data_IF_194414901621
#
_entry.id   IF_194414901621
#
_cell.length_a   1.000
_cell.length_b   1.000
_cell.length_c   1.000
_cell.angle_alpha   90.00
_cell.angle_beta   90.00
_cell.angle_gamma   90.00
#
_symmetry.space_group_name_H-M   'P 1'
#
loop_
_entity.id
_entity.type
_entity.pdbx_description
1 polymer ?
#
# COMPACT_ATOMS: atom_id res chain seq x y z
N UNK A 1 -15.94 7.59 28.00
CA UNK A 1 -17.74 7.85 27.72
C UNK A 1 -18.63 6.47 27.67
N UNK A 2 -19.18 5.96 28.57
CA UNK A 2 -20.07 4.89 28.86
C UNK A 2 -20.36 4.45 27.93
N UNK A 3 -20.29 2.81 27.33
CA UNK A 3 -20.59 2.62 26.12
C UNK A 3 -22.55 2.43 26.30
N UNK A 4 -23.32 3.13 26.86
CA UNK A 4 -24.78 2.84 26.75
C UNK A 4 -24.76 4.75 26.38
N UNK A 5 -24.32 5.27 26.49
CA UNK A 5 -24.37 7.09 26.18
C UNK A 5 -23.51 7.09 24.34
N UNK A 6 -23.03 6.08 24.25
CA UNK A 6 -22.36 6.09 22.90
C UNK A 6 -23.52 5.35 21.84
N UNK A 7 -24.38 4.28 21.98
CA UNK A 7 -25.21 3.97 20.86
C UNK A 7 -26.31 5.32 21.20
N UNK A 8 -26.86 5.38 22.10
CA UNK A 8 -27.39 6.79 22.23
C UNK A 8 -27.05 7.73 20.96
N UNK A 9 -26.16 8.43 21.40
CA UNK A 9 -25.47 9.51 20.30
C UNK A 9 -25.64 9.15 18.85
N UNK A 10 -25.17 7.66 18.89
CA UNK A 10 -25.28 7.35 17.52
C UNK A 10 -26.51 7.46 16.80
N UNK A 11 -27.28 7.02 17.49
CA UNK A 11 -28.98 6.71 16.95
C UNK A 11 -29.54 8.34 16.81
N UNK A 12 -29.14 8.82 17.46
CA UNK A 12 -29.97 10.73 17.36
C UNK A 12 -28.86 11.06 15.97
N UNK A 13 -27.73 10.86 16.36
CA UNK A 13 -27.29 11.67 15.10
C UNK A 13 -27.59 11.14 13.48
N UNK A 14 -27.67 9.45 13.47
CA UNK A 14 -27.77 8.85 12.31
C UNK A 14 -29.84 9.74 11.81
N UNK A 15 -30.55 10.00 12.95
CA UNK A 15 -32.20 10.27 12.85
C UNK A 15 -31.81 11.49 12.13
N UNK A 16 -31.11 12.73 12.54
CA UNK A 16 -30.90 13.35 11.96
C UNK A 16 -29.75 14.05 10.70
N UNK A 17 -29.25 13.17 10.38
CA UNK A 17 -28.61 12.88 8.96
C UNK A 17 -29.31 12.85 8.25
N UNK A 18 -30.89 11.94 8.09
CA UNK A 18 -31.64 11.76 6.61
C UNK A 18 -32.41 13.33 7.12
N UNK A 19 -32.63 14.56 7.72
CA UNK A 19 -33.08 15.62 7.72
C UNK A 19 -33.94 16.11 9.32
N UNK A 20 -33.88 17.68 9.39
CA UNK A 20 -34.41 18.24 10.36
C UNK A 20 -35.56 17.53 11.42
N UNK A 21 -35.26 17.41 12.47
CA UNK A 21 -36.43 17.29 13.57
C UNK A 21 -36.92 18.55 14.30
N UNK A 22 -38.14 18.51 14.72
CA UNK A 22 -38.46 19.21 15.79
C UNK A 22 -38.66 19.18 17.17
N UNK A 23 -37.77 19.65 18.38
CA UNK A 23 -37.78 19.17 19.63
C UNK A 23 -38.71 19.42 20.14
N UNK A 24 -39.65 18.39 21.24
CA UNK A 24 -40.40 18.69 21.90
C UNK A 24 -40.24 17.90 23.68
N UNK A 25 -40.88 18.77 24.51
CA UNK A 25 -40.58 18.19 26.08
C UNK A 25 -41.44 16.99 25.64
N UNK A 26 -40.70 16.15 26.44
CA UNK A 26 -41.43 14.62 26.32
C UNK A 26 -42.02 14.43 27.43
N UNK A 27 -42.99 13.63 28.07
CA UNK A 27 -43.91 13.38 29.44
C UNK A 27 -43.02 12.94 30.70
N UNK A 28 -42.13 12.53 30.27
CA UNK A 28 -40.46 12.21 31.36
C UNK A 28 -39.53 13.27 31.09
N UNK A 29 -39.31 13.72 32.48
CA UNK A 29 -38.64 15.31 32.49
C UNK A 29 -36.76 15.23 32.00
N UNK A 30 -36.86 13.44 32.36
CA UNK A 30 -35.31 13.27 31.79
C UNK A 30 -34.86 13.21 30.61
N UNK A 31 -35.91 13.14 29.38
CA UNK A 31 -36.37 12.64 28.17
C UNK A 31 -36.59 14.35 27.02
N UNK A 32 -35.89 13.94 26.36
CA UNK A 32 -36.58 14.92 24.75
C UNK A 32 -36.98 13.86 23.56
N UNK A 33 -38.08 14.75 22.94
CA UNK A 33 -38.81 13.90 21.91
C UNK A 33 -38.57 14.78 20.82
N UNK A 34 -38.28 14.04 19.82
CA UNK A 34 -37.37 14.62 18.50
C UNK A 34 -38.24 14.07 17.53
N UNK A 35 -39.29 15.04 17.03
CA UNK A 35 -39.95 14.95 15.65
C UNK A 35 -39.48 15.00 14.33
N UNK A 36 -39.59 14.05 13.42
CA UNK A 36 -39.41 14.03 12.33
C UNK A 36 -40.01 13.97 11.47
N UNK A 37 -41.12 14.31 11.94
CA UNK A 37 -42.48 14.16 10.82
C UNK A 37 -42.75 12.76 10.34
N UNK A 38 -43.01 12.82 9.31
CA UNK A 38 -43.19 11.38 8.59
C UNK A 38 -42.11 10.36 8.75
N UNK A 39 -40.63 10.98 9.28
CA UNK A 39 -39.42 10.08 9.26
C UNK A 39 -39.74 9.44 10.88
N UNK A 40 -40.96 9.74 11.78
CA UNK A 40 -41.13 9.08 13.01
C UNK A 40 -40.31 10.02 14.15
N UNK A 41 -40.30 9.60 15.25
CA UNK A 41 -40.14 9.93 16.78
C UNK A 41 -39.07 9.14 17.11
N UNK A 42 -38.52 9.94 17.68
CA UNK A 42 -37.50 9.58 18.58
C UNK A 42 -37.30 9.95 20.59
N UNK A 43 -37.29 9.14 21.35
CA UNK A 43 -37.12 9.75 22.50
C UNK A 43 -35.17 9.20 22.90
N UNK A 44 -34.81 10.37 22.93
CA UNK A 44 -33.52 10.70 23.96
C UNK A 44 -33.56 11.38 25.20
N UNK A 45 -32.21 10.83 25.53
CA UNK A 45 -31.87 11.62 27.40
C UNK A 45 -31.20 12.77 27.30
N UNK A 46 -32.41 13.74 27.79
CA UNK A 46 -31.80 15.22 27.90
C UNK A 46 -30.29 15.23 28.13
N UNK A 47 -29.47 15.27 28.90
CA UNK A 47 -28.37 15.32 29.05
C UNK A 47 -27.43 14.81 27.92
N UNK A 48 -28.01 13.86 27.32
CA UNK A 48 -27.05 13.53 25.93
C UNK A 48 -27.20 14.51 24.75
N UNK A 49 -28.39 14.92 24.84
CA UNK A 49 -28.62 15.99 24.10
C UNK A 49 -28.16 17.45 24.18
N UNK A 50 -28.45 17.70 24.93
CA UNK A 50 -27.63 19.07 25.26
C UNK A 50 -25.91 19.04 25.23
N UNK A 51 -25.51 17.78 25.83
CA UNK A 51 -24.22 17.31 25.35
C UNK A 51 -23.63 17.68 23.69
N UNK A 52 -24.87 17.06 22.89
CA UNK A 52 -24.42 17.30 21.44
C UNK A 52 -24.49 18.77 21.10
N UNK A 53 -25.22 19.52 21.59
CA UNK A 53 -25.65 20.83 21.21
C UNK A 53 -24.42 21.55 21.87
N UNK A 54 -24.01 21.27 23.18
CA UNK A 54 -23.04 22.15 23.78
C UNK A 54 -21.34 21.92 23.12
N UNK A 55 -21.21 20.35 22.82
CA UNK A 55 -20.56 19.97 21.16
C UNK A 55 -20.17 20.82 20.07
N UNK A 56 -21.32 21.24 19.64
CA UNK A 56 -21.90 21.68 18.19
C UNK A 56 -21.87 20.89 17.30
N UNK A 57 -22.58 19.66 17.32
CA UNK A 57 -22.22 18.49 16.89
C UNK A 57 -24.10 18.61 16.21
N UNK A 58 -24.85 19.15 17.23
CA UNK A 58 -26.37 19.69 16.87
C UNK A 58 -26.41 21.07 16.80
N UNK A 59 -27.36 21.48 15.89
CA UNK A 59 -27.86 22.97 15.94
C UNK A 59 -28.85 22.86 16.33
N UNK A 60 -29.58 23.90 17.08
CA UNK A 60 -31.02 24.12 17.50
C UNK A 60 -31.02 25.56 16.93
N UNK A 61 -32.59 26.11 16.23
CA UNK A 61 -32.96 26.85 15.93
C UNK A 61 -33.61 27.68 16.96
N UNK A 62 -34.06 28.91 16.96
CA UNK A 62 -34.75 29.63 17.55
C UNK A 62 -36.27 29.08 17.37
N UNK A 63 -36.45 28.64 16.45
CA UNK A 63 -37.98 27.66 16.34
C UNK A 63 -38.58 26.63 16.39
N UNK A 64 -37.05 26.23 17.39
CA UNK A 64 -36.84 24.84 17.54
C UNK A 64 -36.87 23.73 16.83
N UNK A 65 -36.66 23.98 16.05
CA UNK A 65 -35.97 23.08 14.64
C UNK A 65 -34.33 22.61 15.18
N UNK A 66 -33.89 21.48 14.81
CA UNK A 66 -32.99 20.45 15.35
C UNK A 66 -32.00 19.85 14.12
N UNK A 67 -31.28 20.71 13.86
CA UNK A 67 -30.00 20.24 12.59
C UNK A 67 -28.80 19.36 12.82
N UNK A 68 -28.39 18.51 11.81
CA UNK A 68 -27.04 18.24 12.27
C UNK A 68 -26.37 19.32 11.81
N UNK A 69 -24.76 19.22 12.54
CA UNK A 69 -23.71 20.53 12.00
C UNK A 69 -23.08 20.00 11.27
N UNK A 70 -22.22 20.45 10.47
CA UNK A 70 -21.29 20.23 9.83
C UNK A 70 -20.21 19.40 10.55
N UNK A 71 -19.60 19.76 11.81
CA UNK A 71 -19.24 18.79 12.65
C UNK A 71 -20.07 17.68 12.91
N UNK A 72 -21.15 17.31 13.07
CA UNK A 72 -21.55 16.46 13.53
C UNK A 72 -21.41 15.28 12.44
N UNK A 73 -21.77 16.14 10.83
CA UNK A 73 -21.72 15.14 9.63
C UNK A 73 -20.34 14.63 9.19
N UNK A 74 -19.63 15.46 10.15
CA UNK A 74 -18.34 14.74 9.79
C UNK A 74 -17.97 13.81 10.89
N UNK A 75 -18.53 14.09 12.65
CA UNK A 75 -18.40 13.15 13.12
C UNK A 75 -18.94 11.73 13.21
N UNK A 76 -19.80 11.85 12.13
CA UNK A 76 -21.17 10.17 11.80
C UNK A 76 -20.21 9.62 10.92
N UNK A 77 -19.38 10.33 9.96
CA UNK A 77 -18.58 9.83 8.50
C UNK A 77 -17.63 9.02 9.64
N UNK A 78 -16.92 9.83 10.88
CA UNK A 78 -15.61 8.84 11.01
C UNK A 78 -16.38 7.73 12.25
N UNK A 79 -17.53 7.91 12.71
CA UNK A 79 -17.68 6.35 13.22
C UNK A 79 -18.60 5.18 12.42
N UNK A 80 -18.78 5.88 11.39
CA UNK A 80 -19.29 4.90 10.42
C UNK A 80 -18.44 4.17 9.63
N UNK A 81 -17.14 4.39 9.58
CA UNK A 81 -16.16 4.20 8.85
C UNK A 81 -15.17 2.84 10.30
N UNK A 82 -14.98 2.13 9.94
CA UNK A 82 -14.12 1.40 11.30
C UNK A 82 -12.69 1.47 11.05
N UNK A 83 -12.31 2.24 10.45
CA UNK A 83 -11.18 2.46 9.95
C UNK A 83 -11.13 4.38 8.91
N UNK A 84 -9.95 4.81 9.28
CA UNK A 84 -9.59 5.94 8.77
C UNK A 84 -10.19 6.60 7.76
N UNK A 85 -11.20 7.64 7.45
CA UNK A 85 -11.43 7.98 5.83
C UNK A 85 -10.15 8.24 5.27
N UNK A 86 -8.79 9.00 5.52
CA UNK A 86 -8.18 9.36 4.66
C UNK A 86 -7.14 8.17 4.09
N UNK A 87 -7.41 6.60 5.40
CA UNK A 87 -6.74 5.83 4.59
C UNK A 87 -7.17 4.87 3.52
N UNK A 88 -8.35 5.03 2.95
CA UNK A 88 -9.37 4.74 2.04
C UNK A 88 -9.54 5.42 1.13
N UNK A 89 -8.79 6.27 1.04
CA UNK A 89 -8.70 7.04 -0.32
C UNK A 89 -7.13 6.79 -0.79
N UNK A 90 -6.27 6.45 0.22
CA UNK A 90 -4.81 5.91 -0.61
C UNK A 90 -5.08 4.64 -0.47
N UNK A 91 -5.70 3.90 -0.63
CA UNK A 91 -5.89 1.55 -0.55
C UNK A 91 -6.35 1.41 -1.94
N UNK A 92 -5.59 1.03 -2.79
CA UNK A 92 -5.79 0.45 -4.27
C UNK A 92 -5.86 -1.30 -3.58
N UNK A 93 -6.88 -1.61 -3.33
CA UNK A 93 -7.29 -2.72 -2.75
C UNK A 93 -7.49 -3.86 -3.38
N UNK A 94 -6.33 -4.76 -3.28
CA UNK A 94 -6.88 -6.32 -4.77
C UNK A 94 -6.68 -7.35 -4.10
N UNK A 95 -7.23 -8.82 -4.81
CA UNK A 95 -7.04 -9.81 -3.94
C UNK A 95 -6.01 -10.28 -5.01
N UNK A 96 -4.68 -10.96 -4.16
CA UNK A 96 -3.45 -11.24 -4.53
C UNK A 96 -3.40 -12.72 -3.97
N UNK A 97 -2.67 -13.66 -4.82
CA UNK A 97 -2.63 -14.68 -4.96
C UNK A 97 -0.93 -14.97 -4.03
N UNK A 98 -1.08 -15.07 -2.87
CA UNK A 98 0.33 -15.56 -1.99
C UNK A 98 0.49 -16.82 -1.92
N UNK A 99 1.55 -17.50 -2.07
CA UNK A 99 2.03 -19.15 -1.98
C UNK A 99 2.21 -18.81 -0.52
N UNK A 100 2.18 -19.69 0.88
CA UNK A 100 2.34 -20.00 1.77
C UNK A 100 3.67 -20.86 1.96
N UNK A 101 4.15 -20.67 3.48
CA UNK A 101 5.44 -21.41 3.68
C UNK A 101 4.89 -23.20 3.30
N UNK A 102 3.92 -23.66 3.48
CA UNK A 102 3.70 -24.81 3.15
C UNK A 102 2.86 -25.21 1.46
N UNK A 103 3.61 -24.37 0.50
CA UNK A 103 2.92 -24.44 -0.43
C UNK A 103 1.53 -24.21 -0.83
N UNK A 104 0.67 -23.73 0.17
CA UNK A 104 -0.58 -23.77 -0.29
C UNK A 104 -1.10 -22.23 -0.80
N UNK A 105 -1.58 -22.34 -1.83
CA UNK A 105 -1.91 -20.56 -2.38
C UNK A 105 -3.23 -20.10 -1.48
N UNK A 106 -2.48 -19.17 -0.94
CA UNK A 106 -4.01 -18.00 -0.39
C UNK A 106 -4.17 -16.85 -0.93
N UNK A 107 -5.47 -16.66 -1.37
CA UNK A 107 -6.30 -14.90 -1.79
C UNK A 107 -6.06 -14.12 -0.21
N UNK A 108 -5.03 -13.15 -0.67
CA UNK A 108 -5.28 -12.19 0.89
C UNK A 108 -5.60 -10.72 -0.26
N UNK A 109 -5.86 -9.87 0.46
CA UNK A 109 -6.44 -8.36 -0.02
C UNK A 109 -5.18 -8.00 0.55
N UNK A 110 -4.54 -7.17 -0.42
CA UNK A 110 -3.21 -6.45 -0.38
C UNK A 110 -3.15 -5.39 -1.14
N UNK A 111 -3.02 -3.67 -0.74
CA UNK A 111 -3.09 -2.64 -0.75
C UNK A 111 -2.15 -2.55 -1.90
N UNK A 112 -2.46 -2.31 -3.41
CA UNK A 112 -1.75 -2.36 -4.68
C UNK A 112 -0.56 -1.07 -4.49
N UNK A 113 -1.69 0.04 -3.74
CA UNK A 113 -0.46 0.94 -3.86
C UNK A 113 0.62 1.07 -3.04
N UNK A 114 0.94 0.38 -2.00
CA UNK A 114 1.79 -0.19 -1.34
C UNK A 114 2.98 -0.76 -2.15
N UNK A 115 2.98 -0.86 -3.52
CA UNK A 115 4.23 -1.35 -4.09
C UNK A 115 4.16 -0.64 -5.29
N UNK A 116 5.05 0.26 -5.55
CA UNK A 116 5.11 1.21 -7.22
C UNK A 116 5.31 0.25 -8.20
N UNK A 117 5.55 -0.84 -7.95
CA UNK A 117 5.53 -2.02 -8.97
C UNK A 117 4.40 -2.32 -9.85
N UNK A 118 3.58 -2.80 -8.19
CA UNK A 118 2.31 -3.18 -8.47
C UNK A 118 1.29 -1.87 -9.85
N UNK A 119 1.54 -0.72 -9.74
CA UNK A 119 1.03 0.39 -10.34
C UNK A 119 1.92 0.43 -12.06
N UNK A 120 3.01 0.05 -12.17
CA UNK A 120 3.86 -0.52 -13.59
C UNK A 120 3.56 -2.01 -14.26
N UNK A 121 3.35 -2.97 -13.19
CA UNK A 121 2.69 -4.08 -13.88
C UNK A 121 0.96 -4.33 -14.28
N UNK A 122 0.76 -2.78 -13.87
CA UNK A 122 -0.83 -2.44 -14.89
C UNK A 122 -0.29 -1.47 -16.28
N UNK A 123 0.60 -0.99 -16.09
CA UNK A 123 0.95 -0.21 -17.52
C UNK A 123 1.40 -0.84 -18.64
N UNK A 124 0.67 -0.50 -19.72
CA UNK A 124 0.41 -0.69 -21.03
C UNK A 124 1.80 -0.21 -21.76
N UNK A 125 2.34 -0.81 -22.64
CA UNK A 125 3.23 0.14 -23.86
C UNK A 125 2.61 0.33 -24.36
N UNK A 126 3.36 1.20 -25.81
CA UNK A 126 2.33 2.07 -27.23
C UNK A 126 2.07 0.46 -27.46
N UNK A 127 2.18 -0.47 -27.47
CA UNK A 127 2.23 -1.82 -28.43
C UNK A 127 0.95 -2.33 -28.13
N UNK A 128 0.33 -1.91 -26.93
CA UNK A 128 -0.39 -2.72 -25.72
C UNK A 128 -0.20 -3.92 -24.67
N UNK A 129 1.28 -4.04 -25.42
CA UNK A 129 2.30 -5.10 -24.41
C UNK A 129 2.39 -4.81 -22.98
N UNK A 130 2.33 -5.53 -21.62
CA UNK A 130 2.64 -5.40 -20.70
C UNK A 130 4.14 -4.37 -20.64
N UNK A 131 4.02 -3.95 -19.39
CA UNK A 131 5.44 -2.74 -19.38
C UNK A 131 6.75 -3.88 -18.78
N UNK A 132 5.71 -4.34 -17.64
CA UNK A 132 6.82 -5.39 -16.90
C UNK A 132 6.30 -6.97 -17.15
N UNK A 133 7.10 -7.89 -17.29
CA UNK A 133 6.83 -9.37 -17.31
C UNK A 133 6.66 -9.45 -16.22
N UNK A 134 6.00 -11.18 -15.76
CA UNK A 134 5.13 -11.74 -14.47
C UNK A 134 6.81 -11.92 -13.66
N UNK A 135 7.75 -12.23 -14.45
CA UNK A 135 9.08 -12.46 -14.14
C UNK A 135 9.80 -11.25 -13.61
N UNK A 136 9.99 -10.33 -14.07
CA UNK A 136 10.35 -9.02 -13.55
C UNK A 136 9.37 -8.37 -12.30
N UNK A 137 8.65 -8.45 -12.43
CA UNK A 137 7.63 -8.20 -11.30
C UNK A 137 7.73 -9.62 -10.44
N UNK A 138 7.60 -10.39 -10.04
CA UNK A 138 8.18 -11.53 -9.00
C UNK A 138 9.78 -11.62 -8.84
N UNK A 139 10.64 -10.69 -9.05
CA UNK A 139 11.76 -10.51 -8.95
C UNK A 139 11.94 -9.71 -8.17
N UNK A 140 11.36 -8.26 -8.00
CA UNK A 140 11.30 -7.23 -7.94
C UNK A 140 10.69 -7.33 -6.44
N UNK A 141 9.88 -8.35 -6.68
CA UNK A 141 8.90 -8.35 -5.16
C UNK A 141 9.08 -9.29 -4.21
N UNK A 142 10.27 -10.29 -4.80
CA UNK A 142 11.52 -11.18 -3.99
C UNK A 142 12.04 -10.44 -3.30
N UNK A 143 12.87 -9.62 -4.22
CA UNK A 143 14.13 -8.69 -3.58
C UNK A 143 13.48 -7.39 -2.42
N UNK A 144 12.19 -7.28 -2.81
CA UNK A 144 11.84 -6.38 -1.15
C UNK A 144 11.41 -7.59 -0.17
N UNK A 145 10.82 -8.56 -0.43
CA UNK A 145 10.51 -9.85 0.83
C UNK A 145 11.54 -10.35 1.16
N UNK A 146 13.09 -10.84 0.62
CA UNK A 146 13.98 -10.80 1.35
C UNK A 146 14.78 -9.18 2.03
N UNK A 147 14.36 -8.00 1.69
CA UNK A 147 15.22 -6.96 2.29
C UNK A 147 14.33 -7.09 3.74
N UNK A 148 13.03 -7.22 3.52
CA UNK A 148 12.59 -7.21 4.76
C UNK A 148 12.89 -8.10 5.81
N UNK A 149 12.48 -9.42 4.90
CA UNK A 149 12.88 -10.13 6.04
C UNK A 149 14.60 -10.23 6.83
N UNK A 150 15.42 -9.79 5.88
CA UNK A 150 16.47 -9.57 6.48
C UNK A 150 16.62 -8.84 7.27
N UNK A 151 15.36 -8.10 7.76
CA UNK A 151 15.86 -6.46 8.27
C UNK A 151 17.21 -5.63 8.19
N UNK A 152 17.11 -5.64 6.70
CA UNK A 152 17.95 -4.59 6.28
C UNK A 152 17.46 -3.16 6.18
N UNK A 153 16.28 -2.76 6.57
CA UNK A 153 15.99 -1.36 6.50
C UNK A 153 16.56 -0.24 7.88
N UNK A 154 16.96 0.70 7.55
CA UNK A 154 17.31 1.84 8.91
C UNK A 154 16.30 1.50 10.00
N UNK A 155 16.45 1.37 11.21
CA UNK A 155 15.77 1.12 12.20
C UNK A 155 15.42 2.59 12.81
N UNK A 156 14.53 3.11 12.48
CA UNK A 156 13.99 4.64 12.78
C UNK A 156 13.19 4.50 14.26
N UNK A 157 13.31 4.41 14.96
CA UNK A 157 12.60 4.07 16.27
C UNK A 157 13.36 3.91 17.59
N UNK A 158 12.68 4.33 18.65
CA UNK A 158 13.55 3.88 20.13
C UNK A 158 12.49 2.72 20.08
N UNK A 159 13.79 1.57 20.61
CA UNK A 159 12.61 0.30 21.16
C UNK A 159 12.13 -0.11 22.64
N UNK A 160 10.89 0.40 22.61
CA UNK A 160 10.54 -0.34 24.07
C UNK A 160 9.58 -1.22 24.01
N UNK A 161 10.21 -2.28 23.76
CA UNK A 161 10.29 -4.13 24.07
C UNK A 161 10.93 -3.98 25.10
N UNK A 162 11.70 -4.12 26.44
CA UNK A 162 12.22 -4.59 26.85
C UNK A 162 11.61 -4.87 28.19
N UNK A 163 11.71 -6.43 27.40
CA UNK A 163 11.86 -7.98 28.30
C UNK A 163 10.50 -8.68 28.93
N UNK A 164 10.62 -9.93 29.01
CA UNK A 164 10.23 -10.72 30.11
C UNK A 164 8.00 -10.63 29.87
N UNK A 165 7.76 -11.98 29.39
CA UNK A 165 7.23 -13.50 29.86
C UNK A 165 7.68 -14.39 29.52
N UNK A 166 8.81 -14.78 30.47
CA UNK A 166 9.33 -16.27 30.57
C UNK A 166 8.25 -17.09 30.41
N UNK A 167 7.58 -17.78 29.41
CA UNK A 167 6.79 -19.01 29.09
C UNK A 167 7.97 -19.91 28.33
N UNK A 168 7.92 -20.91 28.63
CA UNK A 168 9.15 -21.95 28.59
C UNK A 168 8.17 -22.83 27.68
N UNK A 169 8.01 -22.54 26.47
CA UNK A 169 8.00 -23.47 25.04
C UNK A 169 9.21 -23.88 24.58
N UNK A 170 9.73 -24.91 24.97
CA UNK A 170 10.77 -25.46 23.81
C UNK A 170 10.38 -25.35 22.73
N UNK A 171 11.54 -25.09 21.65
CA UNK A 171 11.65 -24.90 20.29
C UNK A 171 12.71 -24.10 19.44
N UNK A 172 13.02 -24.09 18.75
CA UNK A 172 14.14 -23.58 18.10
C UNK A 172 13.70 -22.38 17.54
N UNK A 173 12.90 -21.95 17.87
CA UNK A 173 11.79 -20.85 16.92
C UNK A 173 12.74 -19.22 17.15
N UNK A 174 13.67 -18.97 18.09
CA UNK A 174 14.57 -17.63 17.65
C UNK A 174 15.65 -17.78 17.04
N UNK A 175 16.31 -18.56 16.90
CA UNK A 175 17.51 -19.37 16.25
C UNK A 175 16.72 -19.59 14.29
N UNK A 176 15.90 -20.26 14.38
CA UNK A 176 14.98 -20.53 13.18
C UNK A 176 14.74 -19.05 12.26
N UNK A 177 14.38 -17.83 13.28
CA UNK A 177 13.67 -16.53 12.77
C UNK A 177 15.67 -15.89 12.70
N UNK A 178 16.74 -16.23 13.59
CA UNK A 178 17.54 -15.12 13.02
C UNK A 178 18.52 -16.19 11.88
N UNK A 179 18.33 -17.22 11.48
CA UNK A 179 18.73 -18.01 10.32
C UNK A 179 17.94 -17.61 9.09
N UNK A 180 16.97 -17.57 8.68
CA UNK A 180 15.99 -17.01 8.19
C UNK A 180 16.46 -15.62 7.49
N UNK A 181 16.97 -14.94 8.55
CA UNK A 181 17.14 -13.29 8.67
C UNK A 181 18.28 -13.39 7.78
N UNK A 182 19.21 -14.28 8.09
CA UNK A 182 20.59 -14.77 7.39
C UNK A 182 20.57 -14.96 6.26
N UNK A 183 19.94 -15.86 5.57
CA UNK A 183 19.61 -16.32 4.35
C UNK A 183 18.73 -15.50 3.29
N UNK A 184 18.18 -14.99 4.26
CA UNK A 184 17.87 -13.67 3.03
C UNK A 184 18.63 -12.17 2.88
N UNK A 185 19.29 -11.89 3.72
CA UNK A 185 20.26 -11.22 3.75
C UNK A 185 21.48 -11.42 2.63
N UNK A 186 21.89 -12.65 2.47
CA UNK A 186 22.67 -13.30 1.66
C UNK A 186 21.95 -13.56 0.19
N UNK A 187 20.92 -13.49 0.07
CA UNK A 187 20.12 -13.59 -1.26
C UNK A 187 19.86 -12.39 -1.48
N UNK A 188 19.98 -11.09 -0.28
CA UNK A 188 19.74 -9.58 -0.89
C UNK A 188 21.42 -9.12 -1.56
N UNK A 189 22.11 -9.90 -1.06
CA UNK A 189 23.80 -9.34 -1.22
C UNK A 189 24.21 -9.92 -2.59
N UNK A 190 23.86 -10.85 -2.80
CA UNK A 190 24.25 -12.05 -4.13
C UNK A 190 23.44 -11.42 -5.31
N UNK A 191 21.78 -10.59 -5.21
CA UNK A 191 21.92 -10.13 -6.33
C UNK A 191 21.88 -8.80 -6.54
N UNK A 192 22.34 -7.96 -5.84
CA UNK A 192 23.03 -6.74 -5.55
C UNK A 192 24.48 -6.74 -6.11
N UNK A 193 25.30 -8.00 -6.20
CA UNK A 193 26.62 -8.27 -6.66
C UNK A 193 26.15 -8.58 -8.02
N UNK A 194 25.11 -9.30 -8.35
CA UNK A 194 24.83 -9.90 -9.61
C UNK A 194 24.47 -8.86 -10.59
N UNK A 195 23.60 -8.25 -9.87
CA UNK A 195 22.73 -6.54 -10.82
C UNK A 195 24.08 -5.57 -11.09
N UNK A 196 25.24 -5.46 -10.18
CA UNK A 196 26.23 -4.35 -10.26
C UNK A 196 26.03 -3.37 -9.46
N UNK A 197 26.69 -2.24 -9.34
CA UNK A 197 26.75 -0.98 -8.36
C UNK A 197 25.89 0.36 -9.21
N UNK A 198 25.61 0.19 -10.32
CA UNK A 198 25.55 1.33 -11.07
C UNK A 198 23.82 1.16 -11.35
N UNK A 199 23.12 -0.19 -11.24
CA UNK A 199 21.36 -0.81 -11.35
C UNK A 199 20.92 -0.94 -9.90
N UNK A 200 22.01 -1.35 -9.14
CA UNK A 200 21.32 -1.84 -7.95
C UNK A 200 20.69 -1.00 -6.66
N UNK A 201 21.28 0.36 -6.81
CA UNK A 201 20.61 1.30 -6.17
C UNK A 201 19.28 1.49 -6.71
N UNK A 202 18.94 1.98 -7.81
CA UNK A 202 17.41 2.20 -8.37
C UNK A 202 16.59 1.19 -7.91
N UNK A 203 16.84 -0.53 -7.87
CA UNK A 203 15.78 -1.52 -7.06
C UNK A 203 15.73 -1.39 -5.64
N UNK A 204 16.68 -0.82 -5.36
CA UNK A 204 16.36 -1.04 -3.47
C UNK A 204 15.55 0.76 -3.30
N UNK A 205 16.07 1.95 -3.92
CA UNK A 205 15.30 2.39 -3.79
C UNK A 205 13.27 2.94 -3.75
N UNK A 206 13.49 1.56 -5.25
CA UNK A 206 11.98 1.21 -5.43
C UNK A 206 11.36 0.19 -5.18
N UNK A 207 12.02 -1.13 -5.50
CA UNK A 207 11.11 -2.23 -4.42
C UNK A 207 10.85 -2.09 -2.80
N UNK A 208 12.18 -1.73 -2.66
CA UNK A 208 12.63 -1.68 -1.16
C UNK A 208 12.13 -0.39 -0.07
N UNK A 209 12.56 0.83 -0.28
CA UNK A 209 12.02 2.05 0.00
C UNK A 209 11.44 2.29 -0.43
N UNK A 210 10.28 2.00 -1.54
CA UNK A 210 8.85 2.37 -2.26
C UNK A 210 9.09 4.05 -2.56
N UNK A 211 10.28 4.21 -2.97
CA UNK A 211 10.16 5.60 -3.89
C UNK A 211 9.55 5.68 -4.65
N UNK A 212 8.55 6.74 -5.48
CA UNK A 212 8.14 6.90 -6.64
C UNK A 212 9.24 7.13 -7.58
N UNK A 213 9.15 6.77 -9.17
CA UNK A 213 10.22 7.00 -9.88
C UNK A 213 10.86 8.28 -9.86
N UNK A 214 9.71 9.24 -10.20
CA UNK A 214 9.69 11.10 -10.08
C UNK A 214 10.67 11.26 -9.03
N UNK A 215 11.43 11.31 -7.37
CA UNK A 215 11.70 11.16 -6.25
C UNK A 215 12.96 10.72 -6.97
N UNK A 216 13.04 9.51 -6.87
CA UNK A 216 14.55 8.91 -7.61
C UNK A 216 14.92 9.34 -8.90
N UNK A 217 14.10 10.07 -9.93
CA UNK A 217 15.23 11.30 -10.77
C UNK A 217 15.60 12.43 -9.61
N UNK A 218 14.93 12.72 -9.42
CA UNK A 218 15.21 13.93 -8.87
C UNK A 218 16.17 13.95 -7.27
N UNK A 219 16.11 12.76 -6.74
CA UNK A 219 17.97 12.36 -6.03
C UNK A 219 18.81 12.21 -6.34
N UNK A 220 18.94 10.96 -7.32
CA UNK A 220 19.93 11.11 -8.10
C UNK A 220 20.03 12.16 -9.65
N UNK A 221 20.07 12.99 -9.43
CA UNK A 221 20.22 14.06 -10.59
C UNK A 221 19.84 13.34 -12.19
N UNK A 222 18.90 12.28 -12.42
CA UNK A 222 18.43 11.49 -13.55
C UNK A 222 17.64 12.91 -14.78
N UNK A 223 17.52 12.74 -15.95
CA UNK A 223 16.53 13.31 -16.49
C UNK A 223 15.60 13.08 -16.13
N UNK A 224 14.35 13.95 -16.12
CA UNK A 224 12.90 13.59 -16.18
C UNK A 224 12.60 12.40 -17.47
N UNK A 225 11.87 11.56 -16.28
CA UNK A 225 10.99 9.84 -17.44
C UNK A 225 12.43 9.28 -17.27
N UNK A 226 13.32 8.78 -16.71
CA UNK A 226 14.88 8.56 -17.33
C UNK A 226 14.80 6.85 -16.53
N UNK A 227 13.95 7.54 -15.20
CA UNK A 227 14.03 5.95 -13.94
C UNK A 227 13.08 5.01 -14.37
N UNK A 228 12.36 5.18 -15.31
CA UNK A 228 11.11 4.33 -16.09
C UNK A 228 12.22 2.99 -16.58
N UNK A 229 13.01 3.79 -17.46
CA UNK A 229 14.03 2.82 -18.27
C UNK A 229 14.79 2.03 -17.66
N UNK A 230 15.47 2.73 -16.92
CA UNK A 230 16.74 2.30 -15.88
C UNK A 230 16.36 1.13 -14.75
N UNK A 231 15.06 1.34 -14.44
CA UNK A 231 14.36 0.07 -13.36
C UNK A 231 14.10 -0.94 -14.53
N UNK A 232 13.48 -1.07 -15.51
CA UNK A 232 13.43 -1.88 -16.43
C UNK A 232 14.54 -2.74 -16.73
N UNK A 233 15.84 -2.16 -17.30
CA UNK A 233 16.63 -2.46 -17.38
C UNK A 233 17.55 -3.53 -16.02
N UNK A 234 17.35 -3.01 -14.98
CA UNK A 234 17.45 -3.21 -13.62
C UNK A 234 17.18 -4.69 -13.36
N UNK A 235 15.04 -4.53 -13.17
CA UNK A 235 14.51 -5.61 -12.96
C UNK A 235 14.75 -7.12 -14.08
N UNK A 236 15.07 -6.78 -15.23
CA UNK A 236 15.47 -7.87 -16.35
C UNK A 236 16.79 -8.45 -16.02
N UNK A 237 17.74 -7.83 -15.30
CA UNK A 237 19.08 -8.12 -14.66
C UNK A 237 18.57 -8.97 -13.50
N UNK A 238 17.85 -8.24 -12.36
CA UNK A 238 17.41 -9.19 -11.56
C UNK A 238 16.51 -10.52 -11.50
N UNK A 239 15.86 -10.78 -13.12
CA UNK A 239 15.00 -11.45 -13.06
C UNK A 239 16.19 -12.85 -13.71
N UNK A 240 16.92 -12.39 -14.59
CA UNK A 240 17.76 -13.39 -14.85
C UNK A 240 19.04 -14.22 -13.85
N UNK A 241 19.19 -13.58 -12.70
CA UNK A 241 19.44 -13.47 -11.54
C UNK A 241 18.72 -14.83 -10.72
N UNK A 242 17.21 -14.43 -10.58
CA UNK A 242 16.69 -15.28 -9.77
C UNK A 242 15.86 -16.54 -10.45
N UNK A 243 16.17 -16.47 -11.90
CA UNK A 243 15.53 -17.42 -13.13
C UNK A 243 16.56 -17.49 -14.27
N UNK A 244 17.22 -18.27 -13.92
CA UNK A 244 19.17 -18.05 -14.77
C UNK A 244 18.19 -19.10 -16.48
N UNK A 245 18.03 -17.73 -17.23
CA UNK A 245 17.66 -18.71 -18.42
C UNK A 245 18.50 -19.98 -18.72
N UNK A 246 18.05 -21.22 -19.58
CA UNK A 246 18.41 -22.21 -19.45
C UNK A 246 19.75 -21.78 -20.66
N UNK A 247 20.55 -22.12 -20.33
CA UNK A 247 21.99 -21.77 -21.10
C UNK A 247 21.48 -21.84 -22.88
N UNK A 248 21.80 -20.85 -23.19
CA UNK A 248 21.25 -20.49 -24.84
C UNK A 248 23.02 -21.49 -25.01
N UNK A 249 22.76 -22.41 -25.83
CA UNK A 249 24.03 -22.40 -27.10
C UNK A 249 24.04 -21.13 -28.06
N UNK A 250 24.94 -20.00 -27.42
CA UNK A 250 24.98 -18.91 -27.84
C UNK A 250 25.74 -19.84 -29.08
N UNK A 251 25.32 -19.17 -30.08
CA UNK A 251 26.40 -18.78 -31.50
C UNK A 251 26.89 -17.56 -30.37
N UNK A 252 28.45 -18.09 -30.64
CA UNK A 252 29.65 -17.22 -30.49
C UNK A 252 29.54 -16.11 -32.02
N UNK A 253 28.83 -16.17 -32.56
CA UNK A 253 29.16 -15.21 -33.71
C UNK A 253 29.28 -13.73 -33.23
N UNK A 254 29.96 -13.29 -33.32
CA UNK A 254 30.64 -11.50 -33.12
C UNK A 254 28.77 -11.07 -33.81
N UNK A 255 28.88 -9.79 -32.73
CA UNK A 255 27.88 -9.00 -33.41
C UNK A 255 28.17 -8.12 -35.06
N UNK A 256 27.80 -8.92 -36.05
CA UNK A 256 28.09 -8.44 -37.23
C UNK A 256 27.61 -6.70 -37.21
N UNK A 257 28.24 -5.42 -37.04
CA UNK A 257 27.59 -4.56 -37.38
C UNK A 257 27.41 -3.61 -38.36
N UNK A 258 28.07 -4.34 -39.47
CA UNK A 258 27.85 -4.23 -41.04
C UNK A 258 26.66 -4.47 -41.68
N UNK A 259 26.04 -3.58 -42.85
CA UNK A 259 25.05 -4.37 -43.61
C UNK A 259 25.99 -5.72 -44.41
N UNK A 260 25.03 -5.97 -45.18
CA UNK A 260 25.39 -7.16 -46.10
C UNK A 260 26.57 -6.97 -47.10
N UNK A 261 26.45 -6.33 -47.37
CA UNK A 261 27.66 -5.18 -48.47
C UNK A 261 28.67 -4.05 -47.86
N UNK A 262 28.85 -4.39 -46.36
CA UNK A 262 29.94 -3.48 -45.74
C UNK A 262 31.05 -3.74 -46.29
N UNK A 263 31.53 -4.97 -47.03
CA UNK A 263 33.05 -4.84 -47.27
C UNK A 263 32.89 -4.96 -48.58
N UNK A 264 34.06 -3.99 -49.20
CA UNK A 264 34.48 -3.44 -50.42
C UNK A 264 34.81 -4.54 -51.22
N UNK A 265 34.48 -4.64 -52.11
CA UNK A 265 34.94 -5.56 -53.14
C UNK A 265 36.13 -4.74 -54.08
N UNK A 266 37.01 -5.09 -53.87
CA UNK A 266 38.20 -5.17 -54.62
C UNK A 266 37.84 -5.73 -56.24
N UNK A 267 37.95 -4.40 -56.80
CA UNK A 267 37.97 -5.26 -58.19
C UNK A 267 39.06 -5.30 -58.67
N UNK A 268 38.92 -6.20 -59.29
CA UNK A 268 40.19 -7.14 -60.04
C UNK A 268 39.92 -6.36 -61.33
N UNK A 269 40.17 -5.58 -61.84
CA UNK A 269 40.37 -4.80 -63.08
C UNK A 269 41.64 -5.40 -63.63
N UNK A 270 42.11 -6.43 -64.61
CA UNK A 270 43.21 -6.41 -65.04
C UNK A 270 42.98 -5.30 -66.06
N UNK A 271 44.47 -4.59 -66.63
CA UNK A 271 45.07 -4.35 -67.63
C UNK A 271 44.74 -5.25 -68.77
#
# INVERSE_FOLDING_TARGET
MEPSTHKVVLRLLRFLSTGSAISHSAAVDSQILLDGGARGTIAVPRIAFDALISSGLVLRDKTGSIKLADAGVAWLKRQATSCDPFAGQHRDLAGVRIEMSDGAIATVTANLAESPLAKLLRHKMRNGSAFLSAEEFQAGERLRSDYTRGQIMPRLGAHWEASVSSGRRGGNGMADITDAALASRQRVDLAIDAIGPELAGVLIDICCFLKGLEQVEMERGWPVRSAKVVLKTALGALARHYAPPPKSRRSSGFVHWGTTDYRPKLGSERL
#
